data_IF_742794796185
#
_entry.id   IF_742794796185
#
_cell.length_a   1.000
_cell.length_b   1.000
_cell.length_c   1.000
_cell.angle_alpha   90.00
_cell.angle_beta   90.00
_cell.angle_gamma   90.00
#
_symmetry.space_group_name_H-M   'P 1'
#
loop_
_entity.id
_entity.type
_entity.pdbx_description
1 polymer ?
#
# COMPACT_ATOMS: atom_id res chain seq x y z
N UNK A 1 -34.02 45.90 17.40
CA UNK A 1 -33.62 45.02 16.61
C UNK A 1 -32.51 43.54 17.08
N UNK A 2 -33.09 43.07 17.72
CA UNK A 2 -32.13 41.83 18.32
C UNK A 2 -32.78 40.45 17.59
N UNK A 3 -31.65 39.64 16.63
CA UNK A 3 -31.81 38.57 16.00
C UNK A 3 -31.65 37.66 17.17
N UNK A 4 -32.62 36.67 17.22
CA UNK A 4 -32.66 35.70 17.73
C UNK A 4 -31.47 34.66 17.21
N UNK A 5 -30.81 34.06 17.64
CA UNK A 5 -29.64 32.99 17.61
C UNK A 5 -30.69 31.42 17.95
N UNK A 6 -30.81 30.67 17.17
CA UNK A 6 -31.26 29.50 17.23
C UNK A 6 -30.17 28.37 17.48
N UNK A 7 -30.10 27.90 18.42
CA UNK A 7 -28.27 26.97 19.04
C UNK A 7 -28.85 26.00 17.49
N UNK A 8 -27.98 25.71 17.08
CA UNK A 8 -27.75 24.47 16.07
C UNK A 8 -27.42 23.42 17.08
N UNK A 9 -28.29 22.25 17.06
CA UNK A 9 -28.16 21.28 17.95
C UNK A 9 -26.93 20.63 17.08
N UNK A 10 -25.52 20.85 17.71
CA UNK A 10 -24.63 20.37 17.34
C UNK A 10 -24.80 18.65 17.96
N UNK A 11 -25.18 17.48 16.78
CA UNK A 11 -25.19 16.15 17.22
C UNK A 11 -23.67 15.78 17.39
N UNK A 12 -23.35 15.32 18.92
CA UNK A 12 -22.20 15.33 19.51
C UNK A 12 -21.89 13.49 18.64
N UNK A 13 -21.41 13.68 17.98
CA UNK A 13 -20.78 12.63 17.48
C UNK A 13 -19.65 11.87 18.35
N UNK A 14 -20.29 11.00 19.16
CA UNK A 14 -19.36 9.58 19.89
C UNK A 14 -18.16 10.10 19.77
N UNK A 15 -16.67 10.24 20.47
CA UNK A 15 -15.38 10.28 19.81
C UNK A 15 -15.08 8.74 19.50
N UNK A 16 -16.00 7.87 19.75
CA UNK A 16 -15.88 6.27 19.16
C UNK A 16 -15.92 5.57 17.86
N UNK A 17 -16.68 6.92 16.70
CA UNK A 17 -16.66 6.67 15.61
C UNK A 17 -15.81 7.82 14.56
N UNK A 18 -14.63 8.07 14.86
CA UNK A 18 -13.73 9.10 14.24
C UNK A 18 -12.56 7.27 13.88
N UNK A 19 -12.17 7.86 12.18
CA UNK A 19 -10.74 7.55 12.09
C UNK A 19 -9.72 7.82 12.77
N UNK A 20 -8.82 7.28 13.14
CA UNK A 20 -7.95 7.67 14.46
C UNK A 20 -7.06 8.69 13.56
N UNK A 21 -7.02 8.75 12.35
CA UNK A 21 -5.95 9.24 11.22
C UNK A 21 -5.98 10.45 10.28
N UNK A 22 -7.37 10.29 10.13
CA UNK A 22 -7.91 11.51 8.93
C UNK A 22 -8.86 12.06 9.92
N UNK A 23 -9.68 11.55 10.74
CA UNK A 23 -10.55 12.36 11.68
C UNK A 23 -11.80 12.76 11.33
N UNK A 24 -11.77 11.58 9.95
CA UNK A 24 -13.17 11.29 9.24
C UNK A 24 -14.04 10.31 9.81
N UNK A 25 -15.42 10.40 9.52
CA UNK A 25 -16.56 9.53 10.45
C UNK A 25 -16.38 8.26 9.98
N UNK A 26 -15.61 7.35 10.70
CA UNK A 26 -15.38 6.21 10.35
C UNK A 26 -15.37 5.49 12.30
N UNK A 27 -15.99 3.94 11.83
CA UNK A 27 -15.78 3.36 13.08
C UNK A 27 -14.42 2.69 13.02
N UNK A 28 -13.11 3.71 13.63
CA UNK A 28 -12.36 2.81 13.35
C UNK A 28 -11.16 3.65 12.56
N UNK A 29 -11.33 2.83 11.36
CA UNK A 29 -10.34 3.93 10.34
C UNK A 29 -10.92 4.24 8.99
N UNK A 30 -10.28 4.98 8.16
CA UNK A 30 -11.05 5.56 7.12
C UNK A 30 -10.78 4.83 5.54
N UNK A 31 -11.69 5.20 4.41
CA UNK A 31 -11.15 4.30 3.55
C UNK A 31 -9.80 5.02 2.67
N UNK A 32 -9.55 5.76 2.88
CA UNK A 32 -8.22 6.49 2.12
C UNK A 32 -7.13 5.89 2.66
N UNK A 33 -6.80 5.88 4.33
CA UNK A 33 -6.62 4.97 5.27
C UNK A 33 -5.65 3.63 4.86
N UNK A 34 -6.92 3.38 3.57
CA UNK A 34 -6.78 1.34 3.98
C UNK A 34 -5.60 0.96 2.93
N UNK A 35 -4.45 1.54 3.21
CA UNK A 35 -3.09 0.78 2.97
C UNK A 35 -3.13 -0.61 3.99
N UNK A 36 -3.19 -1.47 3.27
CA UNK A 36 -2.88 -2.84 3.72
C UNK A 36 -2.05 -3.60 4.09
N UNK A 37 -1.67 -4.42 5.13
CA UNK A 37 -0.39 -5.61 5.19
C UNK A 37 -0.32 -6.35 4.36
N UNK A 38 0.62 -7.04 4.21
CA UNK A 38 0.93 -8.70 3.97
C UNK A 38 0.35 -9.39 4.81
N UNK A 39 0.02 -9.36 6.23
CA UNK A 39 -1.11 -10.14 6.84
C UNK A 39 -2.52 -10.20 6.10
N UNK A 40 -2.87 -8.77 5.36
CA UNK A 40 -4.16 -8.89 4.72
C UNK A 40 -4.28 -9.79 3.19
N UNK A 41 -3.43 -10.31 3.01
CA UNK A 41 -2.99 -10.55 1.42
C UNK A 41 -2.30 -11.91 1.76
N UNK A 42 -2.12 -12.58 2.77
CA UNK A 42 -1.16 -13.89 3.17
C UNK A 42 -1.98 -14.68 4.17
N UNK A 43 -1.77 -15.87 4.15
CA UNK A 43 -2.77 -16.83 5.55
C UNK A 43 -1.83 -16.41 6.49
N UNK A 44 -2.60 -15.85 7.43
CA UNK A 44 -1.92 -15.52 9.05
C UNK A 44 -0.46 -16.98 9.38
N UNK A 45 -0.36 -18.01 8.87
CA UNK A 45 0.39 -19.36 9.39
C UNK A 45 1.39 -18.44 8.80
N UNK A 46 1.50 -18.06 7.31
CA UNK A 46 2.58 -17.30 6.83
C UNK A 46 3.60 -16.41 6.96
N UNK A 47 2.89 -15.83 8.42
CA UNK A 47 4.03 -14.31 8.83
C UNK A 47 4.75 -14.80 9.88
N UNK A 48 5.24 -16.17 10.39
CA UNK A 48 6.19 -16.34 11.19
C UNK A 48 7.61 -16.29 10.20
N UNK A 49 8.36 -15.33 10.20
CA UNK A 49 9.04 -14.69 10.79
C UNK A 49 8.83 -12.77 10.76
N UNK A 50 8.09 -12.31 9.09
CA UNK A 50 8.09 -11.17 10.00
C UNK A 50 7.32 -10.62 10.69
N UNK A 51 6.21 -11.32 11.12
CA UNK A 51 5.58 -10.89 12.77
C UNK A 51 6.62 -11.15 13.94
N UNK A 52 7.38 -11.59 13.87
CA UNK A 52 8.67 -11.37 15.11
C UNK A 52 9.55 -10.49 14.58
N UNK A 53 10.14 -10.18 13.38
CA UNK A 53 10.81 -9.05 13.53
C UNK A 53 9.33 -7.90 13.71
N UNK A 54 8.52 -8.16 13.62
CA UNK A 54 7.67 -6.93 13.57
C UNK A 54 7.51 -6.96 15.09
N UNK A 55 6.81 -7.71 16.12
CA UNK A 55 7.33 -7.51 17.68
C UNK A 55 8.85 -7.68 18.09
N UNK A 56 9.67 -7.39 17.41
CA UNK A 56 11.62 -6.89 17.71
C UNK A 56 11.35 -5.22 17.27
N UNK A 57 10.94 -4.81 16.65
CA UNK A 57 10.88 -3.47 16.10
C UNK A 57 9.71 -2.60 17.22
N UNK A 58 8.65 -3.25 17.37
CA UNK A 58 7.85 -2.92 18.09
C UNK A 58 7.89 -2.53 20.18
N UNK A 59 9.09 -3.65 20.18
CA UNK A 59 9.71 -3.48 21.41
C UNK A 59 10.79 -2.08 21.57
N UNK A 60 11.20 -2.27 20.47
CA UNK A 60 12.57 -1.03 20.63
C UNK A 60 11.99 0.41 19.78
N UNK A 61 10.30 0.33 18.92
CA UNK A 61 9.97 1.93 19.59
C UNK A 61 9.10 2.07 19.95
N UNK A 62 8.91 3.78 20.33
CA UNK A 62 7.83 4.28 21.04
C UNK A 62 7.26 5.47 20.29
N UNK A 63 6.00 5.64 20.88
CA UNK A 63 5.22 6.38 20.35
C UNK A 63 6.01 7.91 20.28
N UNK A 64 6.37 9.12 19.76
CA UNK A 64 7.03 9.81 19.87
C UNK A 64 6.33 11.07 20.65
N UNK A 65 5.05 11.04 20.73
CA UNK A 65 4.13 12.06 21.01
C UNK A 65 4.18 11.67 22.84
N UNK A 66 3.89 10.29 23.40
CA UNK A 66 3.72 9.92 24.54
C UNK A 66 4.67 9.00 25.49
N UNK A 67 5.58 8.69 24.36
CA UNK A 67 7.16 7.70 24.86
C UNK A 67 6.79 6.53 25.34
N UNK A 68 5.70 6.04 25.02
CA UNK A 68 5.01 4.40 25.00
C UNK A 68 5.01 3.88 24.08
N UNK A 69 5.61 2.16 24.38
CA UNK A 69 5.73 1.11 23.70
C UNK A 69 4.74 1.25 22.55
N UNK A 70 4.84 0.77 21.34
CA UNK A 70 3.86 0.34 19.98
C UNK A 70 3.63 -0.67 19.35
N UNK A 71 2.69 -1.49 19.73
CA UNK A 71 2.26 -2.89 19.46
C UNK A 71 2.11 -2.68 17.90
N UNK A 72 2.51 -4.17 17.46
CA UNK A 72 2.88 -4.17 15.95
C UNK A 72 1.09 -3.83 14.78
N UNK A 73 0.19 -4.14 15.47
CA UNK A 73 -1.30 -3.71 14.92
C UNK A 73 -1.43 -2.23 14.94
N UNK A 74 -0.19 -1.44 15.57
CA UNK A 74 -0.47 0.33 15.65
C UNK A 74 0.39 0.72 15.46
N UNK A 75 1.67 0.22 14.13
CA UNK A 75 2.62 1.14 13.37
C UNK A 75 2.01 2.05 12.81
N UNK A 76 3.06 3.13 12.00
CA UNK A 76 3.29 3.34 11.05
C UNK A 76 4.34 4.34 10.77
N UNK A 77 4.52 4.99 9.59
CA UNK A 77 6.23 5.76 9.30
C UNK A 77 6.09 7.11 9.47
N UNK A 78 4.24 7.38 10.12
CA UNK A 78 4.53 9.18 10.62
C UNK A 78 3.78 9.24 11.96
N UNK A 79 3.39 9.86 12.44
CA UNK A 79 2.43 10.63 13.40
C UNK A 79 1.00 10.47 13.40
N UNK A 80 0.85 9.58 12.02
CA UNK A 80 -0.67 9.86 12.17
C UNK A 80 -0.88 8.70 11.11
N UNK A 81 0.11 7.70 10.83
CA UNK A 81 -0.59 6.66 9.50
C UNK A 81 -0.41 5.02 10.59
N UNK A 82 -1.03 4.26 9.66
CA UNK A 82 -1.18 3.22 9.60
C UNK A 82 -0.18 2.18 9.48
N UNK A 83 0.58 1.43 10.00
CA UNK A 83 1.81 0.40 9.27
C UNK A 83 1.50 -0.53 8.19
N UNK A 84 2.39 -0.46 7.63
CA UNK A 84 1.76 -0.27 6.02
C UNK A 84 3.46 -1.32 5.83
N UNK A 85 3.35 -2.31 5.00
CA UNK A 85 4.79 -2.68 4.55
C UNK A 85 5.13 -1.62 3.36
N UNK A 86 6.00 -1.38 3.46
CA UNK A 86 7.08 -0.60 2.76
C UNK A 86 7.17 -0.62 1.54
N UNK A 87 6.97 -2.45 1.50
CA UNK A 87 6.90 -2.95 -0.33
C UNK A 87 6.04 -2.93 -0.71
N UNK A 88 5.43 -3.04 -2.29
CA UNK A 88 4.39 -3.27 -2.76
C UNK A 88 4.92 -4.24 -4.13
N UNK A 89 4.65 -5.63 -4.49
CA UNK A 89 4.99 -6.17 -5.53
C UNK A 89 4.68 -5.17 -6.61
N UNK A 90 5.59 -5.29 -7.24
CA UNK A 90 5.62 -4.59 -8.79
C UNK A 90 4.54 -5.64 -9.40
N UNK A 91 4.26 -6.65 -9.48
CA UNK A 91 3.36 -7.48 -10.39
C UNK A 91 2.08 -7.08 -9.69
N UNK A 92 1.77 -7.79 -8.73
CA UNK A 92 0.67 -7.30 -8.66
C UNK A 92 -0.27 -6.13 -7.51
N UNK A 93 0.66 -5.67 -7.24
CA UNK A 93 0.15 -4.43 -6.11
C UNK A 93 0.14 -4.47 -5.00
N UNK A 94 0.12 -5.93 -4.44
CA UNK A 94 0.25 -6.08 -3.11
C UNK A 94 1.14 -5.64 -1.89
N UNK A 95 0.58 -5.56 -0.78
CA UNK A 95 1.44 -5.16 0.03
C UNK A 95 2.69 -6.67 0.40
N UNK A 96 3.77 -6.81 0.65
CA UNK A 96 4.53 -7.71 0.77
C UNK A 96 5.89 -7.48 1.80
N UNK A 97 5.92 -8.39 2.95
CA UNK A 97 7.16 -8.25 3.75
C UNK A 97 8.42 -8.29 2.42
N UNK A 98 9.21 -8.55 3.03
CA UNK A 98 10.98 -8.05 2.79
C UNK A 98 11.59 -9.56 3.03
N UNK A 99 10.70 -10.31 4.38
CA UNK A 99 11.82 -11.48 5.31
C UNK A 99 10.89 -13.10 4.13
N UNK A 100 10.00 -12.40 3.81
CA UNK A 100 8.67 -14.17 3.38
C UNK A 100 8.39 -14.01 1.92
N UNK A 101 7.40 -12.44 2.00
CA UNK A 101 6.51 -12.55 0.94
C UNK A 101 7.11 -11.69 -0.50
N UNK A 102 8.88 -11.58 -0.40
CA UNK A 102 9.60 -11.32 -1.78
C UNK A 102 10.16 -12.02 -2.19
N UNK A 103 10.06 -13.13 -3.01
CA UNK A 103 10.82 -13.92 -3.91
C UNK A 103 12.44 -12.94 -4.37
N UNK A 104 11.56 -12.01 -5.01
CA UNK A 104 12.76 -11.32 -6.03
C UNK A 104 12.78 -9.96 -6.26
N UNK A 105 13.97 -9.52 -6.18
CA UNK A 105 14.49 -7.97 -5.94
C UNK A 105 14.72 -7.35 -7.38
N UNK A 106 14.83 -6.59 -7.94
CA UNK A 106 15.05 -5.97 -9.54
C UNK A 106 15.67 -4.64 -9.24
N UNK A 107 16.59 -4.36 -9.38
CA UNK A 107 17.30 -3.04 -9.29
C UNK A 107 16.59 -2.16 -10.64
N UNK A 108 16.25 -1.02 -10.66
CA UNK A 108 16.04 -0.26 -12.01
C UNK A 108 16.93 1.64 -11.74
N UNK A 109 17.70 1.85 -12.55
CA UNK A 109 18.40 3.02 -12.33
C UNK A 109 18.19 4.14 -13.60
N UNK A 110 17.09 5.16 -12.79
CA UNK A 110 16.69 5.84 -13.83
C UNK A 110 17.66 7.75 -13.76
N UNK A 111 17.92 8.14 -14.42
CA UNK A 111 18.71 8.93 -15.19
C UNK A 111 17.75 9.97 -15.51
N UNK A 112 17.71 11.07 -14.75
CA UNK A 112 17.42 12.13 -14.93
C UNK A 112 18.15 12.80 -15.04
N UNK A 113 18.30 14.30 -16.68
CA UNK A 113 18.93 14.93 -16.52
C UNK A 113 18.22 16.30 -16.74
N UNK A 114 18.63 17.51 -15.65
CA UNK A 114 17.76 18.40 -15.74
C UNK A 114 19.19 19.66 -16.14
N UNK A 115 19.12 19.92 -17.64
CA UNK A 115 20.00 20.96 -18.15
C UNK A 115 21.55 20.17 -17.96
N UNK A 116 22.94 21.02 -16.97
CA UNK A 116 23.88 20.77 -16.88
C UNK A 116 23.62 19.27 -15.29
N UNK A 117 22.88 19.44 -14.42
CA UNK A 117 22.64 18.32 -13.61
C UNK A 117 22.11 17.25 -13.81
N UNK A 118 22.87 15.73 -13.77
CA UNK A 118 22.33 14.57 -13.82
C UNK A 118 21.68 14.03 -12.35
N UNK A 119 20.39 13.67 -12.14
CA UNK A 119 19.82 13.29 -10.81
C UNK A 119 20.10 11.71 -11.31
N UNK A 120 20.54 10.69 -10.71
CA UNK A 120 20.63 9.01 -10.55
C UNK A 120 19.22 8.81 -9.43
N UNK A 121 18.53 8.51 -10.01
CA UNK A 121 17.54 7.69 -8.87
C UNK A 121 17.20 5.86 -9.58
N UNK A 122 17.97 5.56 -8.15
CA UNK A 122 17.84 4.18 -7.97
C UNK A 122 16.60 3.18 -7.24
N UNK A 123 15.68 2.65 -7.77
CA UNK A 123 14.57 1.92 -7.54
C UNK A 123 14.88 0.40 -7.76
N UNK A 124 14.36 0.19 -6.42
CA UNK A 124 14.36 -1.34 -6.00
C UNK A 124 13.00 -2.01 -6.15
N UNK A 125 12.70 -2.95 -7.32
CA UNK A 125 11.36 -3.35 -7.36
C UNK A 125 11.64 -4.70 -6.80
N UNK A 126 10.24 -5.24 -6.56
CA UNK A 126 10.11 -6.00 -5.35
C UNK A 126 9.24 -6.97 -5.94
N UNK A 127 9.01 -8.52 -6.28
CA UNK A 127 7.95 -9.33 -7.00
C UNK A 127 7.69 -10.79 -5.46
N UNK A 128 6.71 -11.04 -5.51
CA UNK A 128 6.08 -11.92 -4.96
C UNK A 128 6.40 -13.42 -5.38
N UNK A 129 6.62 -14.66 -4.68
CA UNK A 129 6.47 -15.72 -5.69
C UNK A 129 5.83 -16.10 -6.59
N UNK A 130 4.07 -15.44 -6.39
CA UNK A 130 3.14 -15.43 -7.86
C UNK A 130 4.11 -14.83 -8.62
N UNK A 131 4.27 -13.14 -8.39
CA UNK A 131 4.64 -12.33 -9.47
C UNK A 131 6.33 -12.91 -10.10
N UNK A 132 6.89 -13.42 -9.37
CA UNK A 132 8.35 -13.70 -9.40
C UNK A 132 8.73 -14.30 -11.07
N UNK A 133 8.12 -15.26 -11.19
CA UNK A 133 8.42 -16.28 -12.58
C UNK A 133 8.67 -15.06 -13.75
N UNK A 134 6.98 -14.12 -13.80
CA UNK A 134 6.92 -12.84 -14.58
C UNK A 134 7.56 -12.02 -14.63
N UNK A 135 8.61 -11.43 -13.83
CA UNK A 135 8.63 -10.56 -13.52
C UNK A 135 9.23 -9.44 -14.91
N UNK A 136 9.66 -10.29 -15.78
CA UNK A 136 10.70 -9.25 -17.20
C UNK A 136 9.20 -8.99 -17.59
N UNK A 137 7.53 -8.95 -17.50
CA UNK A 137 6.55 -8.43 -18.58
C UNK A 137 5.74 -8.10 -17.31
N UNK A 138 6.69 -7.63 -16.21
CA UNK A 138 6.11 -7.21 -15.38
C UNK A 138 4.49 -7.77 -14.11
N UNK A 139 4.82 -9.04 -13.69
CA UNK A 139 4.17 -10.01 -13.01
C UNK A 139 3.00 -10.30 -13.81
N UNK A 140 1.57 -10.51 -13.17
CA UNK A 140 0.68 -11.14 -13.12
C UNK A 140 -0.49 -9.66 -13.78
N UNK A 141 0.08 -8.17 -13.58
CA UNK A 141 -0.59 -7.07 -14.00
C UNK A 141 -0.03 -6.83 -15.54
N UNK A 142 1.50 -7.21 -15.96
CA UNK A 142 1.93 -7.20 -17.39
C UNK A 142 1.13 -8.48 -17.85
N UNK A 143 0.91 -9.97 -17.49
CA UNK A 143 0.30 -10.69 -18.07
C UNK A 143 -0.99 -10.49 -18.48
N UNK A 144 -1.99 -9.72 -17.47
CA UNK A 144 -3.48 -9.40 -18.00
C UNK A 144 -2.99 -8.08 -19.08
N UNK A 145 -2.41 -7.20 -18.94
CA UNK A 145 -1.73 -6.43 -19.87
C UNK A 145 -2.08 -7.13 -21.17
N UNK A 146 -1.10 -7.84 -21.84
CA UNK A 146 -0.23 -8.34 -22.26
C UNK A 146 -1.90 -9.18 -23.70
N UNK A 147 -2.37 -9.66 -22.15
CA UNK A 147 -3.91 -10.53 -22.96
C UNK A 147 -5.13 -9.84 -23.47
N UNK A 148 -4.75 -8.86 -22.95
CA UNK A 148 -5.98 -7.64 -23.25
C UNK A 148 -5.46 -6.88 -24.87
N UNK A 149 -4.27 -6.78 -24.68
CA UNK A 149 -3.54 -5.89 -26.23
C UNK A 149 -4.06 -7.22 -27.43
N UNK A 150 -3.75 -8.60 -26.73
CA UNK A 150 -3.65 -9.78 -27.85
C UNK A 150 -5.38 -9.68 -28.09
N UNK A 151 -5.93 -9.67 -27.46
CA UNK A 151 -7.66 -9.97 -27.58
C UNK A 151 -7.95 -8.56 -28.20
N UNK A 152 -7.45 -7.12 -28.29
CA UNK A 152 -7.88 -6.03 -28.76
C UNK A 152 -7.35 -5.97 -30.16
N UNK A 153 -6.45 -6.52 -30.45
CA UNK A 153 -5.63 -6.73 -31.56
C UNK A 153 -6.47 -7.92 -32.55
N UNK A 154 -6.81 -9.09 -32.25
CA UNK A 154 -7.45 -10.15 -32.81
C UNK A 154 -9.05 -9.70 -33.07
N UNK A 155 -9.41 -8.94 -31.95
CA UNK A 155 -10.52 -8.36 -32.08
C UNK A 155 -11.34 -7.47 -33.31
N UNK A 156 -10.23 -6.35 -33.52
CA UNK A 156 -9.93 -5.46 -34.68
C UNK A 156 -9.46 -6.67 -35.59
N UNK A 157 -8.77 -7.31 -35.86
CA UNK A 157 -8.58 -8.01 -37.57
C UNK A 157 -9.74 -8.88 -37.75
N UNK A 158 -10.58 -9.31 -36.59
CA UNK A 158 -11.52 -10.24 -36.89
C UNK A 158 -12.78 -9.18 -37.38
N UNK A 159 -13.12 -7.98 -36.98
CA UNK A 159 -13.84 -6.95 -37.54
C UNK A 159 -13.77 -6.89 -38.99
N UNK A 160 -12.24 -6.35 -39.54
CA UNK A 160 -12.23 -6.16 -40.79
C UNK A 160 -12.25 -7.68 -41.36
N UNK A 161 -12.09 -8.64 -41.24
CA UNK A 161 -11.93 -9.88 -41.78
C UNK A 161 -13.37 -10.31 -42.03
N UNK A 162 -14.33 -10.12 -41.19
CA UNK A 162 -15.66 -10.14 -41.48
C UNK A 162 -16.47 -9.06 -42.43
N UNK A 163 -16.55 -9.69 -43.53
CA UNK A 163 -17.72 -8.71 -44.56
C UNK A 163 -18.90 -8.75 -43.92
#
# INVERSE_FOLDING_TARGET
>A
MTLRNVPKRLHRVSPSRRCKECDAEALGRCPDCHQGFCQDHFPKQQHSPCAEKQMRLASTQVCYVCGTQVYPDQWSISKTSHFVDHFQCKGCGRHICDELHTRRKTEDVTIIREGMRGHRYQYTNRYCDLCSPFYRIGGIRGIAGSLALIGAVLAIGLYYIKP
#
